data_IF_320166659663
#
_entry.id   IF_320166659663
#
_cell.length_a   1.000
_cell.length_b   1.000
_cell.length_c   1.000
_cell.angle_alpha   90.00
_cell.angle_beta   90.00
_cell.angle_gamma   90.00
#
_symmetry.space_group_name_H-M   'P 1'
#
loop_
_entity.id
_entity.type
_entity.pdbx_description
1 polymer ?
#
# COMPACT_ATOMS: atom_id res chain seq x y z
N UNK A 1 18.91 -17.83 -5.78
CA UNK A 1 18.17 -17.60 -4.91
C UNK A 1 17.71 -16.14 -4.77
N UNK A 2 16.74 -16.36 -4.01
CA UNK A 2 15.93 -14.74 -4.04
C UNK A 2 17.04 -13.89 -3.50
N UNK A 3 16.93 -12.74 -3.64
CA UNK A 3 17.37 -11.78 -2.55
C UNK A 3 16.89 -9.94 -2.87
N UNK A 4 16.62 -9.39 -1.86
CA UNK A 4 16.17 -8.41 -2.14
C UNK A 4 16.89 -7.31 -2.90
N UNK A 5 18.33 -7.50 -3.84
CA UNK A 5 19.13 -7.05 -4.63
C UNK A 5 17.99 -7.47 -6.53
N UNK A 6 17.63 -8.68 -6.59
CA UNK A 6 16.91 -9.37 -7.52
C UNK A 6 15.53 -8.51 -8.02
N UNK A 7 15.12 -8.48 -6.59
CA UNK A 7 13.82 -7.94 -6.26
C UNK A 7 13.57 -6.67 -7.14
N UNK A 8 14.75 -5.68 -6.48
CA UNK A 8 14.81 -4.42 -6.69
C UNK A 8 15.14 -4.21 -8.44
N UNK A 9 16.20 -4.92 -8.58
CA UNK A 9 16.80 -5.30 -10.35
C UNK A 9 15.50 -5.28 -11.44
N UNK A 10 14.64 -6.12 -10.99
CA UNK A 10 13.41 -6.66 -11.61
C UNK A 10 12.75 -5.51 -11.90
N UNK A 11 12.64 -4.44 -10.25
CA UNK A 11 11.13 -3.52 -10.59
C UNK A 11 11.67 -2.25 -11.41
N UNK A 12 13.33 -2.47 -11.19
CA UNK A 12 14.08 -1.13 -12.20
C UNK A 12 13.95 -1.57 -13.73
N UNK A 13 13.76 -3.02 -13.90
CA UNK A 13 13.62 -3.40 -15.38
C UNK A 13 12.21 -2.92 -15.69
N UNK A 14 11.16 -3.68 -14.98
CA UNK A 14 9.35 -3.58 -15.31
C UNK A 14 9.17 -2.06 -15.46
N UNK A 15 9.91 -1.15 -14.43
CA UNK A 15 10.06 0.27 -14.68
C UNK A 15 10.60 0.85 -16.05
N UNK A 16 11.64 0.55 -16.79
CA UNK A 16 12.36 0.62 -18.12
C UNK A 16 10.86 0.58 -18.91
N UNK A 17 10.56 -1.18 -18.55
CA UNK A 17 10.03 -1.33 -19.77
C UNK A 17 8.48 -1.09 -19.90
N UNK A 18 8.03 -0.22 -18.61
CA UNK A 18 6.56 0.14 -18.12
C UNK A 18 6.44 1.27 -18.97
N UNK A 19 7.79 1.88 -18.56
CA UNK A 19 8.18 3.91 -19.06
C UNK A 19 8.02 3.60 -20.83
N UNK A 20 8.53 2.73 -21.48
CA UNK A 20 8.42 2.63 -22.81
C UNK A 20 7.42 2.09 -23.38
N UNK A 21 6.52 1.27 -22.88
CA UNK A 21 5.33 0.65 -23.37
C UNK A 21 4.25 1.64 -23.37
N UNK A 22 3.70 2.21 -21.84
CA UNK A 22 2.90 3.15 -21.55
C UNK A 22 3.23 4.13 -21.26
N UNK A 23 3.95 4.66 -21.35
CA UNK A 23 4.38 6.14 -20.73
C UNK A 23 4.90 6.89 -21.87
N UNK A 24 5.35 6.20 -23.34
CA UNK A 24 6.27 7.00 -24.34
C UNK A 24 7.40 7.40 -24.22
N UNK A 25 8.56 6.58 -22.72
CA UNK A 25 9.65 7.05 -22.25
C UNK A 25 9.72 8.55 -21.88
N UNK A 26 8.75 9.19 -21.38
CA UNK A 26 8.58 10.64 -20.88
C UNK A 26 8.65 10.69 -19.16
N UNK A 27 9.35 9.16 -18.53
CA UNK A 27 10.13 9.27 -17.09
C UNK A 27 10.84 8.78 -17.14
N UNK A 28 11.67 9.71 -16.40
CA UNK A 28 13.02 9.70 -16.16
C UNK A 28 13.26 8.88 -14.56
N UNK A 29 14.08 7.73 -14.51
CA UNK A 29 14.38 6.89 -13.85
C UNK A 29 14.15 7.14 -11.98
N UNK A 30 13.15 7.03 -11.13
CA UNK A 30 13.26 7.51 -9.95
C UNK A 30 14.26 6.49 -9.39
N UNK A 31 14.11 6.96 -7.40
CA UNK A 31 14.80 6.13 -6.84
C UNK A 31 13.36 4.73 -6.56
N UNK A 32 13.97 3.85 -6.93
CA UNK A 32 12.77 2.78 -6.66
C UNK A 32 13.10 1.89 -4.96
N UNK A 33 12.69 2.55 -4.28
CA UNK A 33 12.78 1.27 -3.16
C UNK A 33 11.86 0.57 -2.31
N UNK A 34 12.37 -0.49 -1.51
CA UNK A 34 11.82 -1.29 -0.90
C UNK A 34 11.28 -1.22 0.50
N UNK A 35 10.55 -0.58 1.09
CA UNK A 35 10.48 0.15 2.13
C UNK A 35 9.15 -0.23 3.01
N UNK A 36 9.35 -0.69 4.61
CA UNK A 36 7.67 -0.57 5.48
C UNK A 36 7.30 0.35 4.89
N UNK A 37 5.53 0.40 5.05
CA UNK A 37 4.52 1.51 5.12
C UNK A 37 4.22 1.34 6.57
N UNK A 38 5.10 2.14 7.36
CA UNK A 38 4.98 2.42 9.07
C UNK A 38 3.69 2.86 9.46
N UNK A 39 3.17 3.56 9.01
CA UNK A 39 2.17 4.85 9.06
C UNK A 39 0.54 4.09 8.71
N UNK A 40 0.53 3.86 7.27
CA UNK A 40 -0.65 3.10 6.42
C UNK A 40 -0.33 1.58 6.43
N UNK A 41 -0.44 1.04 7.26
CA UNK A 41 -0.79 -0.40 6.73
C UNK A 41 -1.52 -1.26 5.84
N UNK A 42 -2.35 0.02 4.74
CA UNK A 42 -2.89 -0.79 3.18
C UNK A 42 -2.39 0.05 2.35
N UNK A 43 -1.18 0.62 2.46
CA UNK A 43 -0.43 1.52 1.01
C UNK A 43 0.33 0.11 0.89
N UNK A 44 -0.03 -0.44 -0.29
CA UNK A 44 1.07 -1.05 -1.21
C UNK A 44 2.06 -0.47 -1.80
N UNK A 45 2.15 0.90 -1.86
CA UNK A 45 3.54 1.65 -2.48
C UNK A 45 2.70 3.00 -2.14
N UNK A 46 3.84 4.01 -2.45
CA UNK A 46 3.63 5.36 -2.77
C UNK A 46 4.72 6.17 -3.54
N UNK A 47 3.87 7.22 -4.30
CA UNK A 47 4.92 8.45 -5.06
C UNK A 47 5.12 9.73 -4.11
N UNK A 48 6.79 9.85 -3.88
CA UNK A 48 7.01 10.98 -3.54
C UNK A 48 6.33 12.21 -4.99
N UNK A 49 5.54 13.15 -4.00
CA UNK A 49 4.68 14.73 -5.22
C UNK A 49 6.41 15.30 -5.40
N UNK A 50 7.19 15.33 -4.95
CA UNK A 50 8.08 16.27 -5.25
C UNK A 50 9.45 15.39 -5.03
N UNK A 51 10.63 15.89 -6.29
CA UNK A 51 12.17 14.84 -5.94
C UNK A 51 12.65 15.37 -4.54
N UNK A 52 12.67 14.17 -4.06
CA UNK A 52 13.07 13.83 -2.44
C UNK A 52 14.26 13.67 -2.14
N UNK A 53 15.19 12.65 -3.47
CA UNK A 53 16.42 12.16 -3.20
C UNK A 53 17.24 13.37 -4.12
N UNK A 54 18.53 13.55 -3.47
CA UNK A 54 19.83 14.40 -4.09
C UNK A 54 21.31 14.28 -3.79
N UNK A 55 22.14 14.44 -5.26
CA UNK A 55 23.26 13.87 -4.21
C UNK A 55 23.42 15.62 -3.47
N UNK A 56 24.93 15.52 -2.90
CA UNK A 56 25.28 16.97 -2.19
C UNK A 56 25.11 18.01 -2.79
N UNK A 57 25.86 18.09 -4.29
CA UNK A 57 25.61 19.09 -4.64
C UNK A 57 24.51 19.65 -5.18
N UNK A 58 23.35 18.72 -5.14
CA UNK A 58 21.89 19.02 -5.48
C UNK A 58 21.50 18.83 -7.16
N UNK A 59 23.23 18.87 -8.11
CA UNK A 59 22.51 18.41 -9.39
C UNK A 59 21.74 17.61 -9.73
N UNK A 60 21.39 15.94 -9.07
CA UNK A 60 21.09 15.14 -9.09
C UNK A 60 19.39 15.84 -8.39
N UNK A 61 18.16 15.09 -9.04
CA UNK A 61 16.76 15.36 -8.24
C UNK A 61 15.93 14.14 -8.82
N UNK A 62 16.01 13.29 -8.02
CA UNK A 62 15.02 12.27 -8.08
C UNK A 62 13.54 12.29 -7.30
N UNK A 63 12.54 11.38 -7.74
CA UNK A 63 10.90 11.08 -7.36
C UNK A 63 11.45 9.89 -6.27
N UNK A 64 10.76 9.64 -5.69
CA UNK A 64 10.52 8.27 -5.19
C UNK A 64 9.33 7.20 -5.88
N UNK A 65 9.75 6.22 -6.25
CA UNK A 65 8.71 4.93 -6.17
C UNK A 65 8.54 3.88 -4.88
N UNK A 66 8.40 4.18 -3.48
CA UNK A 66 8.40 3.02 -3.21
C UNK A 66 7.22 2.09 -3.34
N UNK A 67 8.04 0.28 -3.19
CA UNK A 67 7.18 -0.66 -2.75
C UNK A 67 7.14 -1.11 -1.64
N UNK A 68 5.82 -1.29 -1.01
CA UNK A 68 5.64 -1.67 0.44
C UNK A 68 6.36 -3.05 0.72
N UNK A 69 6.80 -3.60 1.44
CA UNK A 69 8.11 -4.25 1.24
C UNK A 69 6.99 -5.64 2.10
N UNK A 70 5.92 -5.34 3.09
CA UNK A 70 4.93 -6.40 3.14
C UNK A 70 4.37 -7.21 2.24
N UNK A 71 4.46 -6.49 1.04
CA UNK A 71 3.68 -6.83 -0.08
C UNK A 71 4.08 -7.56 -1.42
N UNK A 72 5.24 -7.34 -1.05
CA UNK A 72 6.61 -7.81 -2.57
C UNK A 72 5.97 -8.79 -3.12
N UNK A 73 5.47 -10.20 -2.30
CA UNK A 73 5.44 -11.56 -2.19
C UNK A 73 3.97 -12.01 -2.40
N UNK A 74 3.09 -11.01 -2.31
CA UNK A 74 1.62 -11.71 -2.65
C UNK A 74 1.31 -12.18 -3.92
N UNK A 75 1.65 -11.23 -5.16
CA UNK A 75 1.41 -11.77 -6.13
C UNK A 75 2.29 -10.95 -7.12
N UNK A 76 2.33 -11.50 -8.26
CA UNK A 76 3.54 -10.82 -9.35
C UNK A 76 2.71 -9.91 -9.87
N UNK A 77 1.39 -9.84 -10.30
CA UNK A 77 0.56 -8.74 -11.01
C UNK A 77 0.15 -7.56 -9.90
N UNK A 78 0.06 -8.08 -8.74
CA UNK A 78 -0.20 -7.11 -7.46
C UNK A 78 0.94 -6.22 -6.97
N UNK A 79 2.08 -6.91 -7.79
CA UNK A 79 3.36 -5.96 -7.43
C UNK A 79 3.77 -4.83 -8.75
N UNK A 80 2.96 -5.65 -9.49
CA UNK A 80 3.05 -4.50 -11.25
C UNK A 80 1.80 -3.34 -11.04
N UNK A 81 0.63 -3.88 -10.97
CA UNK A 81 -0.23 -2.99 -10.74
C UNK A 81 -0.24 -2.05 -9.70
N UNK A 82 0.85 -2.23 -7.95
CA UNK A 82 1.07 -0.78 -7.42
C UNK A 82 2.22 -0.16 -8.10
N UNK A 83 3.28 -0.94 -8.98
CA UNK A 83 4.27 -0.07 -9.47
C UNK A 83 3.86 0.90 -10.58
N UNK A 84 2.93 0.30 -11.62
CA UNK A 84 2.38 1.06 -12.37
C UNK A 84 1.26 2.24 -12.09
N UNK A 85 0.74 2.14 -10.76
CA UNK A 85 -0.22 2.85 -10.15
C UNK A 85 0.82 4.22 -9.81
N UNK A 86 2.53 3.86 -8.69
CA UNK A 86 3.09 4.80 -8.78
C UNK A 86 3.71 5.68 -9.62
N UNK A 87 3.88 5.07 -11.13
CA UNK A 87 3.96 5.38 -12.24
C UNK A 87 3.29 6.48 -12.66
N UNK A 88 1.84 6.50 -12.60
CA UNK A 88 0.61 7.28 -13.39
C UNK A 88 0.85 8.33 -12.40
N UNK A 89 1.10 8.48 -11.13
CA UNK A 89 1.41 9.87 -9.94
C UNK A 89 2.62 10.36 -10.30
N UNK A 90 3.76 9.51 -11.16
CA UNK A 90 4.89 9.98 -11.21
C UNK A 90 5.31 11.10 -12.74
N UNK A 91 4.10 10.23 -13.75
CA UNK A 91 3.72 10.91 -14.84
C UNK A 91 3.16 11.87 -14.52
N UNK A 92 2.83 12.13 -13.73
CA UNK A 92 1.41 13.39 -13.48
C UNK A 92 1.85 14.40 -13.10
N UNK A 93 2.65 14.11 -12.15
CA UNK A 93 4.20 14.62 -10.96
C UNK A 93 4.64 15.84 -11.87
N UNK A 94 5.45 15.08 -12.95
CA UNK A 94 6.44 15.85 -13.76
C UNK A 94 5.79 16.12 -14.87
N UNK A 95 4.45 16.32 -15.11
CA UNK A 95 3.95 16.83 -16.12
C UNK A 95 2.89 18.07 -15.38
N UNK A 96 2.94 17.96 -14.15
CA UNK A 96 1.89 19.19 -13.43
C UNK A 96 0.79 18.81 -13.24
N UNK A 97 0.55 17.96 -13.22
CA UNK A 97 -1.46 17.35 -13.19
C UNK A 97 -1.05 16.69 -12.26
N UNK A 98 -1.92 17.85 -11.22
CA UNK A 98 -3.05 17.61 -9.83
C UNK A 98 -3.43 16.57 -10.27
N UNK A 99 -3.22 14.95 -9.48
CA UNK A 99 -4.31 13.95 -9.48
C UNK A 99 -4.70 13.65 -8.58
N UNK A 100 -4.21 14.18 -7.61
CA UNK A 100 -5.03 13.79 -6.16
C UNK A 100 -5.61 15.28 -5.14
N UNK A 101 -6.46 14.51 -4.54
CA UNK A 101 -7.34 15.71 -3.64
C UNK A 101 -7.36 15.08 -2.21
N UNK A 102 -8.06 15.91 -1.46
CA UNK A 102 -7.97 15.70 0.26
C UNK A 102 -7.31 15.18 0.79
N UNK A 103 -5.78 15.68 0.79
CA UNK A 103 -4.53 15.77 0.90
C UNK A 103 -4.05 14.02 0.83
N UNK A 104 -4.08 14.35 -0.74
CA UNK A 104 -3.37 12.92 -1.49
C UNK A 104 -4.32 11.52 -1.14
N UNK A 105 -5.36 11.95 -0.45
CA UNK A 105 -5.86 10.73 -0.14
C UNK A 105 -7.12 9.61 -1.48
N UNK A 106 -7.36 11.30 -1.95
CA UNK A 106 -8.84 11.09 -3.35
C UNK A 106 -8.12 11.09 -4.51
N UNK A 107 -8.32 10.35 -5.06
CA UNK A 107 -7.48 10.11 -6.71
C UNK A 107 -8.92 10.88 -7.70
N UNK A 108 -8.48 11.83 -8.31
CA UNK A 108 -9.32 12.48 -9.35
C UNK A 108 -9.54 11.79 -10.29
N UNK A 109 -10.19 12.59 -11.33
CA UNK A 109 -10.14 12.05 -12.81
C UNK A 109 -9.07 12.37 -13.65
N UNK A 110 -8.41 13.14 -13.55
CA UNK A 110 -6.74 13.55 -13.78
C UNK A 110 -6.21 11.81 -13.72
N UNK A 111 -6.23 11.53 -12.68
CA UNK A 111 -5.88 9.99 -12.33
C UNK A 111 -6.47 8.83 -13.34
N UNK A 112 -7.37 9.52 -13.09
CA UNK A 112 -8.24 7.95 -13.91
C UNK A 112 -7.80 8.04 -15.56
N UNK A 113 -7.73 9.19 -15.90
CA UNK A 113 -7.83 9.69 -17.44
C UNK A 113 -6.59 8.40 -17.70
N UNK A 114 -5.30 9.27 -17.02
CA UNK A 114 -3.52 8.55 -17.15
C UNK A 114 -3.55 6.79 -16.47
N UNK A 115 -4.46 6.47 -16.20
CA UNK A 115 -4.23 5.26 -15.33
C UNK A 115 -4.87 4.05 -16.88
N UNK A 116 -5.99 4.61 -17.27
CA UNK A 116 -6.82 3.83 -18.49
C UNK A 116 -5.68 4.20 -19.72
N UNK A 117 -5.38 5.31 -19.41
CA UNK A 117 -4.00 5.08 -20.74
C UNK A 117 -2.84 4.10 -20.85
N UNK A 118 -2.93 4.02 -19.40
CA UNK A 118 -1.30 3.23 -18.94
C UNK A 118 -1.71 1.65 -18.92
N UNK A 119 -3.31 1.83 -19.02
CA UNK A 119 -3.40 0.15 -19.50
C UNK A 119 -4.18 -0.47 -18.41
N UNK A 120 -4.66 0.81 -17.29
CA UNK A 120 -5.65 0.21 -16.34
C UNK A 120 -7.26 -0.07 -16.83
N UNK A 121 -7.94 -0.77 -16.31
CA UNK A 121 -9.34 -0.97 -15.92
C UNK A 121 -9.66 -0.47 -14.41
N UNK A 122 -11.31 -0.29 -14.70
CA UNK A 122 -12.21 0.13 -13.25
C UNK A 122 -13.59 -1.23 -13.50
N UNK A 123 -13.67 -1.82 -12.43
CA UNK A 123 -15.28 -2.62 -12.58
C UNK A 123 -16.25 -1.71 -12.07
N UNK A 124 -16.10 -0.23 -11.89
CA UNK A 124 -17.42 0.24 -11.87
C UNK A 124 -16.97 1.91 -12.45
N UNK A 125 -18.03 2.39 -12.76
CA UNK A 125 -18.29 3.50 -13.90
C UNK A 125 -18.08 4.84 -12.72
N UNK A 126 -18.34 4.35 -11.40
CA UNK A 126 -18.26 5.39 -10.55
C UNK A 126 -16.93 5.73 -9.52
N UNK A 127 -16.56 6.42 -8.97
CA UNK A 127 -15.25 6.23 -8.31
C UNK A 127 -15.86 6.30 -6.25
N UNK A 128 -15.10 5.55 -5.69
CA UNK A 128 -15.18 5.07 -4.62
C UNK A 128 -14.89 6.60 -3.61
N UNK A 129 -16.21 7.04 -2.79
CA UNK A 129 -16.43 8.22 -2.08
C UNK A 129 -15.35 8.23 -1.24
N UNK A 130 -14.71 7.81 -0.73
CA UNK A 130 -13.92 7.87 0.39
C UNK A 130 -12.16 8.44 -0.32
N UNK A 131 -11.46 7.47 -2.00
CA UNK A 131 -10.53 7.23 -2.22
C UNK A 131 -10.12 7.28 -4.07
N UNK A 132 -11.73 8.06 -4.84
CA UNK A 132 -11.70 8.02 -5.70
C UNK A 132 -11.28 6.75 -6.67
N UNK A 133 -10.55 7.66 -7.88
CA UNK A 133 -10.31 6.22 -8.64
C UNK A 133 -9.13 5.68 -7.64
N UNK A 134 -9.07 5.37 -6.96
CA UNK A 134 -7.14 4.44 -6.10
C UNK A 134 -7.38 2.72 -6.93
N UNK A 135 -8.63 2.88 -6.75
CA UNK A 135 -8.73 1.12 -7.41
C UNK A 135 -8.74 0.64 -8.77
N UNK A 136 -7.55 1.08 -9.44
CA UNK A 136 -7.38 0.95 -10.60
C UNK A 136 -6.80 -0.57 -10.94
N UNK A 137 -6.59 -1.63 -11.93
CA UNK A 137 -6.24 -3.32 -12.05
C UNK A 137 -5.66 -2.88 -13.63
N UNK A 138 -5.05 -3.12 -13.46
CA UNK A 138 -4.10 -3.77 -14.69
C UNK A 138 -5.23 -4.88 -15.53
N UNK A 139 -5.76 -3.59 -16.83
CA UNK A 139 -6.90 -5.29 -17.39
C UNK A 139 -5.88 -6.50 -18.20
N UNK A 140 -7.11 -7.41 -18.22
CA UNK A 140 -6.37 -8.78 -18.86
C UNK A 140 -5.68 -8.38 -20.14
N UNK A 141 -5.30 -7.28 -21.23
CA UNK A 141 -4.65 -7.02 -22.03
C UNK A 141 -3.68 -6.55 -22.47
N UNK A 142 -3.39 -5.98 -20.94
CA UNK A 142 -2.15 -5.75 -20.42
C UNK A 142 -1.20 -6.02 -19.45
N UNK A 143 -2.24 -7.01 -18.66
CA UNK A 143 -1.58 -8.55 -17.86
C UNK A 143 -0.79 -9.62 -19.12
N UNK A 144 -1.00 -9.90 -20.36
CA UNK A 144 -0.87 -10.70 -21.37
C UNK A 144 0.36 -9.96 -22.08
N UNK A 145 0.39 -8.26 -22.17
CA UNK A 145 1.55 -7.80 -22.70
C UNK A 145 2.61 -7.79 -21.39
N UNK A 146 2.23 -8.01 -20.37
CA UNK A 146 3.41 -7.82 -19.25
C UNK A 146 4.15 -9.22 -19.10
N UNK A 147 3.15 -10.11 -19.15
CA UNK A 147 3.49 -11.85 -18.91
C UNK A 147 4.68 -12.13 -19.98
N UNK A 148 4.84 -11.26 -21.66
CA UNK A 148 5.29 -11.63 -22.79
C UNK A 148 6.80 -10.23 -22.23
N UNK A 149 7.12 -9.72 -21.72
CA UNK A 149 8.14 -8.96 -20.96
C UNK A 149 9.32 -9.84 -20.52
N UNK A 150 10.20 -9.85 -20.44
CA UNK A 150 11.69 -9.96 -20.06
C UNK A 150 11.38 -9.29 -18.82
N UNK A 151 10.87 -10.05 -17.45
CA UNK A 151 10.77 -9.75 -16.10
C UNK A 151 10.92 -11.38 -15.33
N UNK A 152 11.76 -11.60 -14.70
CA UNK A 152 11.56 -12.56 -13.80
C UNK A 152 11.10 -12.75 -12.44
N UNK A 153 9.37 -13.29 -12.51
CA UNK A 153 8.45 -13.23 -12.16
C UNK A 153 8.47 -14.15 -10.77
N UNK A 154 9.88 -15.14 -10.50
CA UNK A 154 10.41 -15.82 -9.89
C UNK A 154 11.24 -15.04 -9.03
N UNK A 155 11.10 -13.81 -8.52
CA UNK A 155 12.03 -13.04 -7.81
C UNK A 155 11.23 -12.91 -6.96
N UNK A 156 9.80 -12.61 -7.17
CA UNK A 156 9.17 -12.26 -6.46
C UNK A 156 8.23 -12.85 -5.11
N UNK A 157 9.13 -13.26 -4.27
CA UNK A 157 8.92 -14.41 -3.73
C UNK A 157 8.91 -14.28 -2.01
N UNK A 158 9.53 -13.49 -1.83
CA UNK A 158 10.18 -12.30 -0.63
C UNK A 158 9.44 -11.02 -0.15
N UNK A 159 9.16 -11.31 1.35
CA UNK A 159 8.74 -10.08 1.77
C UNK A 159 9.15 -9.71 3.31
N UNK A 160 8.60 -8.60 3.71
CA UNK A 160 9.18 -8.15 5.21
C UNK A 160 7.85 -8.92 6.19
N UNK A 161 8.15 -10.14 6.55
CA UNK A 161 7.37 -10.50 7.58
C UNK A 161 7.42 -9.38 9.39
N UNK A 162 5.88 -8.67 9.23
CA UNK A 162 6.38 -8.07 10.33
C UNK A 162 6.11 -8.92 11.90
N UNK A 163 6.77 -8.31 13.25
CA UNK A 163 6.64 -9.05 14.01
C UNK A 163 5.72 -9.44 15.00
N UNK A 164 4.41 -9.64 14.25
CA UNK A 164 3.29 -9.90 14.59
C UNK A 164 2.72 -11.38 13.47
N UNK A 165 3.49 -11.75 13.02
CA UNK A 165 3.63 -12.61 11.53
C UNK A 165 4.99 -13.75 12.26
N UNK A 166 5.97 -13.44 12.88
CA UNK A 166 7.21 -14.55 13.06
C UNK A 166 6.52 -14.79 14.17
N UNK A 167 6.17 -16.74 14.01
CA UNK A 167 5.94 -17.34 14.80
C UNK A 167 8.05 -17.20 15.86
N UNK A 168 8.09 -17.83 16.84
CA UNK A 168 9.34 -17.79 17.29
C UNK A 168 9.92 -18.47 16.97
N UNK A 169 11.24 -18.00 16.35
CA UNK A 169 12.25 -19.17 15.22
C UNK A 169 12.66 -20.44 16.61
N UNK A 170 12.01 -21.54 17.06
CA UNK A 170 12.62 -22.42 17.69
C UNK A 170 14.01 -22.36 18.17
N UNK A 171 14.99 -22.05 18.43
CA UNK A 171 16.08 -22.68 18.64
C UNK A 171 16.09 -24.00 18.69
N UNK A 172 16.49 -24.94 17.83
CA UNK A 172 16.14 -26.44 17.67
C UNK A 172 17.13 -26.71 18.56
N UNK A 173 16.97 -27.34 19.93
CA UNK A 173 17.46 -28.55 20.86
C UNK A 173 16.78 -29.85 20.06
N UNK A 174 17.56 -30.64 19.60
CA UNK A 174 17.39 -31.98 19.20
C UNK A 174 16.49 -32.60 20.02
N UNK A 175 15.56 -33.58 19.31
CA UNK A 175 14.86 -34.85 19.26
C UNK A 175 14.03 -34.95 18.30
N UNK A 176 13.23 -36.00 17.21
CA UNK A 176 12.68 -37.00 17.06
C UNK A 176 11.55 -36.54 16.00
N UNK A 177 11.13 -37.23 15.58
CA UNK A 177 10.25 -37.27 14.02
C UNK A 177 8.76 -37.18 14.51
N UNK A 178 7.74 -36.31 13.88
CA UNK A 178 6.85 -36.22 13.24
C UNK A 178 6.41 -35.46 12.08
N UNK A 179 5.96 -36.21 11.06
CA UNK A 179 4.91 -35.46 10.23
C UNK A 179 3.93 -35.19 10.36
N UNK A 180 3.35 -33.86 10.25
CA UNK A 180 1.98 -33.85 10.49
C UNK A 180 1.76 -32.43 9.26
N UNK A 181 0.80 -32.95 8.22
CA UNK A 181 0.61 -32.05 6.88
C UNK A 181 -0.28 -31.19 7.84
N UNK A 182 -0.48 -29.94 7.31
CA UNK A 182 -1.98 -29.39 7.87
C UNK A 182 -2.03 -28.23 6.73
N UNK A 183 -3.73 -28.28 6.50
CA UNK A 183 -4.28 -27.46 5.57
C UNK A 183 -4.12 -25.74 6.17
N UNK A 184 -4.33 -25.34 5.28
CA UNK A 184 -4.28 -22.88 5.31
C UNK A 184 -5.92 -23.00 5.35
N UNK A 185 -6.44 -23.02 6.94
CA UNK A 185 -7.84 -22.49 6.70
C UNK A 185 -7.48 -20.89 6.49
N UNK A 186 -8.44 -20.50 5.62
CA UNK A 186 -8.16 -18.89 5.70
C UNK A 186 -9.21 -18.16 7.12
N UNK A 187 -8.59 -17.93 8.21
CA UNK A 187 -8.86 -17.36 9.06
C UNK A 187 -9.56 -15.16 8.90
N UNK A 188 -10.69 -15.61 8.48
CA UNK A 188 -11.07 -14.04 8.42
C UNK A 188 -11.03 -13.37 9.22
N UNK A 189 -10.34 -12.48 9.76
CA UNK A 189 -9.53 -11.65 10.82
C UNK A 189 -10.60 -10.48 11.13
N UNK A 190 -12.03 -10.89 11.78
CA UNK A 190 -12.51 -9.79 12.45
C UNK A 190 -11.37 -8.48 12.73
N UNK A 191 -11.80 -7.02 12.46
CA UNK A 191 -11.06 -6.28 12.81
C UNK A 191 -11.20 -5.79 14.06
N UNK A 192 -10.28 -5.56 15.57
CA UNK A 192 -10.85 -5.49 16.86
C UNK A 192 -11.06 -4.03 16.78
N UNK A 193 -12.07 -3.93 17.93
CA UNK A 193 -12.35 -2.56 17.98
C UNK A 193 -11.38 -1.87 18.50
N UNK A 194 -10.59 -0.27 18.14
CA UNK A 194 -9.91 0.01 19.06
C UNK A 194 -10.48 0.88 19.29
N UNK A 195 -11.14 1.31 19.76
CA UNK A 195 -11.28 2.68 20.45
C UNK A 195 -13.43 2.77 20.89
N UNK A 196 -13.67 3.31 21.88
CA UNK A 196 -14.95 3.05 22.49
C UNK A 196 -15.56 4.83 22.79
N UNK A 197 -16.43 5.13 22.51
CA UNK A 197 -17.56 6.22 22.75
C UNK A 197 -18.52 5.99 23.78
N UNK A 198 -17.87 7.52 24.67
CA UNK A 198 -18.86 7.80 26.03
C UNK A 198 -19.29 9.10 25.78
N UNK A 199 -20.68 8.91 26.24
CA UNK A 199 -22.03 10.26 25.94
C UNK A 199 -22.62 10.84 27.57
N UNK A 200 -22.30 12.15 27.29
CA UNK A 200 -23.10 12.59 28.96
C UNK A 200 -24.60 12.70 28.87
N UNK A 201 -25.12 11.60 29.85
CA UNK A 201 -26.32 11.48 29.01
C UNK A 201 -27.33 12.99 29.48
N UNK A 202 -26.91 13.98 30.01
CA UNK A 202 -27.60 15.37 30.37
C UNK A 202 -26.88 16.34 29.41
N UNK A 203 -25.44 16.64 29.00
CA UNK A 203 -25.43 17.57 28.01
C UNK A 203 -24.89 17.19 26.58
N UNK A 204 -24.89 15.83 26.25
CA UNK A 204 -24.33 14.85 24.65
C UNK A 204 -22.66 15.47 24.49
N UNK A 205 -21.88 15.54 25.86
CA UNK A 205 -20.54 15.46 25.44
C UNK A 205 -20.17 14.17 24.66
N UNK A 206 -19.19 13.68 24.37
CA UNK A 206 -18.91 12.96 23.78
C UNK A 206 -16.94 13.20 23.54
N UNK A 207 -16.89 11.65 24.81
CA UNK A 207 -15.38 11.31 24.69
C UNK A 207 -15.47 10.02 24.04
N UNK A 208 -14.39 9.62 23.68
CA UNK A 208 -13.30 8.80 22.88
C UNK A 208 -12.06 8.23 24.33
N UNK A 209 -12.50 6.66 24.19
CA UNK A 209 -11.00 6.00 24.76
C UNK A 209 -10.39 4.88 23.96
N UNK A 210 -9.13 4.54 24.32
CA UNK A 210 -8.64 3.14 23.38
C UNK A 210 -8.62 2.08 24.70
N UNK A 211 -9.24 2.13 25.97
CA UNK A 211 -9.88 0.99 26.58
C UNK A 211 -11.18 0.80 26.17
N UNK A 212 -11.69 -0.64 26.77
CA UNK A 212 -12.89 -1.12 26.64
C UNK A 212 -13.99 -0.34 28.36
N UNK A 213 -13.33 -0.40 29.22
CA UNK A 213 -13.40 -0.03 30.72
C UNK A 213 -13.04 1.75 31.52
N UNK A 214 -13.70 2.26 30.98
CA UNK A 214 -13.16 3.61 31.67
C UNK A 214 -14.41 3.75 32.16
N UNK A 215 -14.00 4.65 33.49
CA UNK A 215 -15.25 5.81 34.34
C UNK A 215 -14.50 7.11 33.90
N UNK A 216 -15.74 7.70 33.38
CA UNK A 216 -15.38 9.43 32.85
C UNK A 216 -16.34 10.16 33.87
N UNK A 217 -16.06 11.37 34.26
CA UNK A 217 -17.15 12.09 34.67
C UNK A 217 -17.05 13.24 33.74
N UNK A 218 -18.47 14.15 33.79
CA UNK A 218 -18.33 14.98 33.02
C UNK A 218 -18.28 16.15 34.06
N UNK A 219 -17.14 17.08 33.96
CA UNK A 219 -17.08 18.50 34.87
C UNK A 219 -18.86 19.34 34.60
N UNK A 220 -19.19 19.42 33.60
CA UNK A 220 -20.30 19.88 33.69
C UNK A 220 -21.36 19.60 34.36
N UNK A 221 -21.81 18.42 33.79
CA UNK A 221 -23.09 17.91 34.70
C UNK A 221 -22.66 16.96 35.82
N UNK A 222 -21.54 17.16 36.36
CA UNK A 222 -20.68 16.01 37.63
C UNK A 222 -21.72 14.62 37.32
N UNK A 223 -22.16 14.29 35.70
CA UNK A 223 -22.69 12.67 35.73
C UNK A 223 -21.50 11.67 35.04
N UNK A 224 -21.69 10.34 35.05
CA UNK A 224 -20.83 9.58 34.65
C UNK A 224 -21.38 10.03 32.99
N UNK A 225 -20.40 9.18 32.11
CA UNK A 225 -20.67 9.44 30.88
C UNK A 225 -21.04 7.88 30.40
N UNK A 226 -21.54 7.53 29.46
CA UNK A 226 -22.32 6.33 29.13
C UNK A 226 -21.75 5.68 28.32
N UNK A 227 -20.80 3.93 28.16
CA UNK A 227 -20.31 3.84 26.69
C UNK A 227 -21.57 3.69 26.02
N UNK A 228 -20.79 2.84 24.81
CA UNK A 228 -21.75 2.28 23.64
C UNK A 228 -22.10 1.37 23.93
N UNK A 229 -21.41 0.28 24.91
CA UNK A 229 -21.67 -0.91 25.27
C UNK A 229 -22.42 -1.36 26.27
N UNK A 230 -22.74 -0.51 27.43
CA UNK A 230 -23.68 -0.28 28.89
C UNK A 230 -25.01 -0.09 28.66
#
# INVERSE_FOLDING_TARGET
MTTIKAVTHELHKAFELFNKRFFENKLSTPAITIQTSLHNKLSMGWCSVRPIWSDKKGGIKLYEINISAEYVNHDFFETMDTLMHEMVHLYNNVHGIKDCSRNETYHNKHFKERAIKSGFEYESDKPDPKYGWSFARLSQETKDIISKMDIDQSVFTISRRMPRYLKPVEFASNDSEMNIETEIEEFQTVAKKTTWKWTCPKCNLIVRSTKPYVNIKCGDCELTLLGEDN
#
